data_IF_501023268108
#
_entry.id   IF_501023268108
#
_cell.length_a   1.000
_cell.length_b   1.000
_cell.length_c   1.000
_cell.angle_alpha   90.00
_cell.angle_beta   90.00
_cell.angle_gamma   90.00
#
_symmetry.space_group_name_H-M   'P 1'
#
loop_
_entity.id
_entity.type
_entity.pdbx_description
1 polymer ?
#
# COMPACT_ATOMS: atom_id res chain seq x y z
N UNK A 1 10.87 1.34 -7.90
CA UNK A 1 10.93 2.81 -8.38
C UNK A 1 11.34 2.34 -10.19
N UNK A 2 10.88 2.59 -10.86
CA UNK A 2 10.96 2.18 -12.24
C UNK A 2 12.44 3.29 -12.85
N UNK A 3 13.42 2.71 -13.32
CA UNK A 3 14.88 3.68 -13.50
C UNK A 3 14.34 4.87 -14.44
N UNK A 4 13.45 4.92 -14.92
CA UNK A 4 13.15 6.17 -15.67
C UNK A 4 12.39 7.56 -15.10
N UNK A 5 11.80 7.24 -14.11
CA UNK A 5 11.38 8.07 -12.65
C UNK A 5 12.83 8.73 -11.83
N UNK A 6 13.31 7.92 -11.85
CA UNK A 6 14.88 8.55 -10.95
C UNK A 6 15.78 9.54 -11.92
N UNK A 7 15.67 8.88 -13.27
CA UNK A 7 16.28 9.70 -14.54
C UNK A 7 15.71 11.05 -14.56
N UNK A 8 14.66 11.35 -14.30
CA UNK A 8 13.83 12.51 -14.86
C UNK A 8 13.87 13.62 -13.52
N UNK A 9 13.97 12.87 -12.38
CA UNK A 9 13.82 13.83 -11.01
C UNK A 9 15.14 14.54 -11.03
N UNK A 10 15.79 14.32 -11.40
CA UNK A 10 17.15 15.00 -11.14
C UNK A 10 17.90 14.48 -9.73
N UNK A 11 16.76 13.05 -9.15
CA UNK A 11 17.43 12.66 -7.64
C UNK A 11 18.27 11.52 -8.11
N UNK A 12 19.33 11.70 -8.97
CA UNK A 12 20.53 10.59 -9.26
C UNK A 12 21.39 10.40 -7.62
N UNK A 13 22.04 9.38 -7.25
CA UNK A 13 22.98 9.41 -6.04
C UNK A 13 22.14 9.32 -4.91
N UNK A 14 20.81 9.63 -4.71
CA UNK A 14 20.00 9.09 -3.37
C UNK A 14 19.72 7.70 -3.20
N UNK A 15 20.54 7.41 -1.56
CA UNK A 15 20.41 6.18 -1.57
C UNK A 15 18.85 5.43 -0.76
N UNK A 16 18.44 6.23 -0.40
CA UNK A 16 17.06 6.35 0.33
C UNK A 16 16.24 7.42 -0.16
N UNK A 17 14.70 6.55 -0.39
CA UNK A 17 13.67 7.40 -0.76
C UNK A 17 13.46 8.34 0.36
N UNK A 18 12.06 9.28 -0.19
CA UNK A 18 11.83 10.73 0.81
C UNK A 18 11.31 9.70 2.52
N UNK A 19 10.49 8.73 2.02
CA UNK A 19 9.43 8.50 3.04
C UNK A 19 10.33 7.77 4.10
N UNK A 20 11.56 7.13 3.83
CA UNK A 20 12.88 6.25 4.71
C UNK A 20 13.32 7.71 5.39
N UNK A 21 13.89 8.59 4.82
CA UNK A 21 14.40 9.73 5.60
C UNK A 21 13.87 10.69 6.18
N UNK A 22 12.20 10.48 6.35
CA UNK A 22 11.31 11.41 7.11
C UNK A 22 11.19 10.27 8.31
N UNK A 23 10.98 9.28 8.04
CA UNK A 23 10.84 8.37 9.08
C UNK A 23 12.57 8.46 10.34
N UNK A 24 13.22 8.21 9.52
CA UNK A 24 14.41 8.53 10.55
C UNK A 24 14.68 10.22 10.96
N UNK A 25 14.19 11.14 10.14
CA UNK A 25 13.83 12.48 11.07
C UNK A 25 12.85 12.76 12.46
N UNK A 26 11.94 11.98 11.78
CA UNK A 26 10.86 11.90 12.87
C UNK A 26 11.49 11.41 14.04
N UNK A 27 12.09 10.29 13.93
CA UNK A 27 12.99 9.56 15.05
C UNK A 27 13.53 10.61 16.01
N UNK A 28 14.19 11.67 15.51
CA UNK A 28 14.67 12.80 16.37
C UNK A 28 14.07 14.01 16.37
N UNK A 29 14.01 14.81 17.45
CA UNK A 29 13.07 16.13 17.44
C UNK A 29 13.16 16.89 16.46
N UNK A 30 12.02 16.71 15.52
CA UNK A 30 11.99 17.68 14.36
C UNK A 30 12.32 19.44 14.83
N UNK A 31 13.55 19.53 13.95
CA UNK A 31 13.89 20.92 13.70
C UNK A 31 13.30 21.82 12.35
N UNK A 32 12.73 22.19 12.39
CA UNK A 32 12.43 23.00 11.16
C UNK A 32 14.01 22.97 10.15
N UNK A 33 14.81 23.47 10.66
CA UNK A 33 16.16 23.29 9.55
C UNK A 33 16.30 22.04 9.27
N UNK A 34 16.19 21.04 9.86
CA UNK A 34 16.43 19.29 9.37
C UNK A 34 15.52 18.87 8.37
N UNK A 35 13.84 19.65 8.45
CA UNK A 35 12.65 19.80 7.83
C UNK A 35 13.26 20.76 5.93
N UNK A 36 14.03 21.57 6.01
CA UNK A 36 14.45 22.57 5.41
C UNK A 36 15.80 21.63 4.48
N UNK A 37 16.43 21.66 5.27
CA UNK A 37 18.02 20.78 4.72
C UNK A 37 17.34 18.74 3.89
N UNK A 38 16.30 18.35 4.43
CA UNK A 38 15.57 17.63 3.78
C UNK A 38 14.82 17.75 2.38
N UNK A 39 14.42 18.86 2.07
CA UNK A 39 13.21 19.52 1.22
C UNK A 39 14.37 19.61 0.45
N UNK A 40 15.29 20.65 0.74
CA UNK A 40 16.48 21.21 -0.57
C UNK A 40 17.27 19.47 -0.91
N UNK A 41 17.45 18.50 -0.27
CA UNK A 41 18.42 17.34 -0.56
C UNK A 41 17.40 16.59 -1.57
N UNK A 42 16.41 16.65 -1.33
CA UNK A 42 15.10 15.71 -2.33
C UNK A 42 14.43 16.90 -3.47
N UNK A 43 14.92 17.96 -3.30
CA UNK A 43 14.03 18.86 -4.03
C UNK A 43 12.95 19.40 -4.20
N UNK A 44 11.69 18.86 -3.10
CA UNK A 44 10.88 19.16 -2.55
C UNK A 44 10.48 20.58 -1.98
N UNK A 45 9.38 21.03 -1.81
CA UNK A 45 8.91 22.09 -1.01
C UNK A 45 9.08 21.49 0.55
N UNK A 46 9.03 22.44 1.21
CA UNK A 46 8.60 22.22 2.40
C UNK A 46 7.32 21.62 2.75
N UNK A 47 6.29 22.45 2.50
CA UNK A 47 4.97 22.02 2.44
C UNK A 47 4.52 20.83 1.86
N UNK A 48 5.45 19.76 0.90
CA UNK A 48 5.27 18.60 0.12
C UNK A 48 5.94 17.61 1.65
N UNK A 49 6.42 17.85 2.33
CA UNK A 49 7.20 16.88 3.71
C UNK A 49 5.97 17.31 4.84
N UNK A 50 5.50 18.24 5.55
CA UNK A 50 4.74 18.68 6.03
C UNK A 50 3.27 18.13 5.30
N UNK A 51 2.70 18.29 4.40
CA UNK A 51 2.08 17.07 3.66
C UNK A 51 1.85 16.15 3.78
N UNK A 52 3.00 15.42 3.51
CA UNK A 52 3.33 13.93 3.99
C UNK A 52 3.37 13.49 5.13
N UNK A 53 3.78 14.51 6.26
CA UNK A 53 3.66 14.29 7.41
C UNK A 53 2.09 14.06 8.34
N UNK A 54 2.05 14.89 7.60
CA UNK A 54 0.57 15.36 8.18
C UNK A 54 -0.86 14.12 7.62
N UNK A 55 -0.19 13.92 6.23
CA UNK A 55 -1.29 12.66 5.92
C UNK A 55 -1.02 11.26 6.19
N UNK A 56 0.44 10.76 7.05
CA UNK A 56 0.49 9.47 6.59
C UNK A 56 1.00 9.41 8.34
N UNK A 57 0.21 8.42 9.57
CA UNK A 57 -0.24 8.19 10.62
C UNK A 57 1.03 7.95 11.34
N UNK A 58 2.04 7.13 10.59
CA UNK A 58 3.30 6.89 11.12
C UNK A 58 4.37 8.05 10.95
N UNK A 59 4.35 9.05 10.07
CA UNK A 59 5.01 10.32 10.19
C UNK A 59 4.82 10.97 11.67
N UNK A 60 3.92 10.72 11.82
CA UNK A 60 3.45 11.83 12.59
C UNK A 60 4.19 11.71 13.68
N UNK A 61 4.60 13.28 14.64
CA UNK A 61 5.25 12.74 15.89
C UNK A 61 4.57 12.06 16.89
N UNK A 62 3.53 12.60 17.06
CA UNK A 62 2.65 12.23 18.45
C UNK A 62 2.50 10.73 18.58
N UNK A 63 2.99 9.60 17.41
CA UNK A 63 2.82 8.80 16.68
C UNK A 63 4.13 7.69 16.67
N UNK A 64 5.18 8.39 17.47
CA UNK A 64 7.10 7.63 17.68
C UNK A 64 6.74 6.63 18.43
N UNK A 65 6.13 6.46 18.94
CA UNK A 65 6.19 5.51 20.23
C UNK A 65 5.27 3.85 19.22
N UNK A 66 4.63 4.49 18.87
CA UNK A 66 3.59 3.06 18.18
C UNK A 66 4.70 2.28 17.77
N UNK A 67 4.55 0.95 18.13
CA UNK A 67 4.93 -0.34 17.96
C UNK A 67 4.47 -0.95 16.59
N UNK A 68 2.94 -1.26 16.97
CA UNK A 68 1.64 -1.78 15.99
C UNK A 68 1.10 -1.07 15.33
N UNK A 69 0.19 -1.09 14.04
CA UNK A 69 -0.76 -0.80 13.64
C UNK A 69 -1.53 -1.45 13.47
N UNK A 70 -3.18 -0.69 13.35
CA UNK A 70 -4.37 -1.79 13.45
C UNK A 70 -4.97 -0.92 12.14
N UNK A 71 -5.32 -1.48 11.05
CA UNK A 71 -6.44 -0.89 9.81
C UNK A 71 -7.35 -0.60 10.53
N UNK A 72 -8.03 0.82 10.32
CA UNK A 72 -9.47 1.46 10.90
C UNK A 72 -9.65 1.83 9.39
N UNK A 73 -9.76 1.27 8.36
CA UNK A 73 -10.48 1.40 6.66
C UNK A 73 -11.86 1.03 6.80
N UNK A 74 -12.96 1.45 6.25
CA UNK A 74 -13.93 0.34 5.98
C UNK A 74 -14.20 -1.00 6.41
N UNK A 75 -13.79 -1.71 5.39
CA UNK A 75 -13.74 -2.84 5.24
C UNK A 75 -13.49 -3.70 6.41
N UNK A 76 -12.77 -3.42 6.81
CA UNK A 76 -12.16 -3.84 8.53
C UNK A 76 -13.01 -3.42 9.98
N UNK A 77 -13.53 -2.17 9.86
CA UNK A 77 -14.94 -1.54 10.78
C UNK A 77 -15.78 -2.08 10.62
N UNK A 78 -16.02 -2.31 9.52
CA UNK A 78 -17.81 -2.84 8.90
C UNK A 78 -17.72 -4.73 9.27
N UNK A 79 -16.06 -5.04 9.45
CA UNK A 79 -16.08 -7.08 9.97
C UNK A 79 -15.71 -6.79 11.46
N UNK A 80 -15.67 -5.62 12.30
CA UNK A 80 -16.31 -5.19 13.71
C UNK A 80 -15.00 -6.02 14.51
N UNK A 81 -14.23 -5.60 13.90
CA UNK A 81 -12.64 -7.34 14.44
C UNK A 81 -11.84 -6.61 14.73
N UNK A 82 -11.53 -4.84 15.23
CA UNK A 82 -10.80 -3.80 15.68
C UNK A 82 -10.52 -4.23 17.12
N UNK A 83 -11.52 -4.25 18.07
CA UNK A 83 -11.65 -4.22 19.49
C UNK A 83 -10.76 -5.82 19.91
N UNK A 84 -11.22 -6.70 19.29
CA UNK A 84 -10.65 -8.41 19.08
C UNK A 84 -8.69 -7.96 19.33
N UNK A 85 -8.29 -7.18 17.89
CA UNK A 85 -7.24 -7.54 17.67
C UNK A 85 -6.28 -5.87 18.36
N UNK A 86 -7.08 -5.06 19.23
CA UNK A 86 -6.64 -4.30 19.75
C UNK A 86 -6.25 -4.76 20.99
N UNK A 87 -7.14 -5.67 21.60
CA UNK A 87 -6.92 -6.18 22.94
C UNK A 87 -5.97 -7.04 23.02
N UNK A 88 -5.69 -8.25 21.77
CA UNK A 88 -4.65 -8.76 21.72
C UNK A 88 -3.09 -8.24 21.51
N UNK A 89 -2.99 -7.25 20.58
CA UNK A 89 -1.66 -6.82 20.37
C UNK A 89 -1.60 -5.87 21.63
N UNK A 90 -2.51 -4.97 22.70
CA UNK A 90 -2.74 -4.28 23.55
C UNK A 90 -1.61 -5.35 24.50
N UNK A 91 -2.50 -6.67 25.15
CA UNK A 91 -1.64 -7.64 26.14
C UNK A 91 -0.22 -8.10 25.88
N UNK A 92 -0.02 -7.93 24.43
CA UNK A 92 2.13 -7.75 24.39
C UNK A 92 2.39 -7.34 24.75
N UNK A 93 2.37 -5.94 23.69
CA UNK A 93 3.01 -5.05 23.31
C UNK A 93 2.93 -3.52 24.10
N UNK A 94 1.65 -3.29 25.12
CA UNK A 94 1.36 -2.19 26.29
C UNK A 94 -0.07 -1.48 24.87
N UNK A 95 -0.95 -1.12 25.38
CA UNK A 95 -1.82 -0.12 25.19
C UNK A 95 -1.37 1.52 24.60
N UNK A 96 -0.38 1.88 24.64
CA UNK A 96 0.16 3.05 24.56
C UNK A 96 1.24 2.96 23.51
N UNK A 97 1.57 1.34 22.94
CA UNK A 97 2.30 1.18 21.58
C UNK A 97 1.57 0.71 20.41
N UNK A 98 0.28 1.10 20.22
CA UNK A 98 -0.52 0.74 19.63
C UNK A 98 -1.23 2.02 18.90
N UNK A 99 -1.57 2.08 17.36
CA UNK A 99 -1.90 2.99 17.03
C UNK A 99 -2.79 2.77 15.94
N UNK A 100 -3.56 3.47 15.28
CA UNK A 100 -4.66 3.07 14.44
C UNK A 100 -4.12 3.75 12.85
N UNK A 101 -4.26 3.05 11.49
CA UNK A 101 -4.16 3.54 10.48
C UNK A 101 -5.29 3.28 9.48
N UNK A 102 -5.10 3.87 8.12
CA UNK A 102 -6.43 4.00 7.27
C UNK A 102 -5.71 2.49 6.39
N UNK A 103 -6.38 2.10 5.73
CA UNK A 103 -6.19 0.83 5.02
C UNK A 103 -4.46 0.52 4.60
N UNK A 104 -4.48 -1.23 5.33
CA UNK A 104 -3.34 -1.84 5.12
C UNK A 104 -3.50 -2.70 3.82
N UNK A 105 -4.51 -2.63 3.17
CA UNK A 105 -4.44 -3.58 1.42
C UNK A 105 -5.01 -4.81 1.76
N UNK A 106 -5.14 -5.36 2.92
CA UNK A 106 -5.86 -6.78 3.02
C UNK A 106 -7.40 -6.17 3.81
N UNK A 107 -7.96 -6.16 2.82
CA UNK A 107 -9.63 -5.54 2.96
C UNK A 107 -10.32 -7.22 3.00
N UNK A 108 -9.66 -7.96 2.13
CA UNK A 108 -10.11 -9.32 1.69
C UNK A 108 -10.45 -10.33 2.81
N UNK A 109 -9.41 -10.16 3.50
CA UNK A 109 -9.44 -10.60 4.76
C UNK A 109 -9.79 -10.14 6.29
N UNK A 110 -9.57 -8.55 6.41
CA UNK A 110 -9.94 -8.02 6.99
C UNK A 110 -9.06 -8.47 8.43
N UNK A 111 -9.55 -7.64 9.38
CA UNK A 111 -8.66 -7.82 10.49
C UNK A 111 -7.38 -7.46 10.46
N UNK A 112 -6.85 -6.65 9.64
CA UNK A 112 -5.50 -5.89 9.02
C UNK A 112 -4.64 -5.45 10.43
N UNK A 113 -3.59 -5.95 10.09
CA UNK A 113 -2.29 -5.32 11.03
C UNK A 113 -1.20 -4.92 10.78
N UNK A 114 0.17 -3.47 11.06
CA UNK A 114 0.88 -3.66 10.49
C UNK A 114 1.83 -3.77 11.91
N UNK A 115 3.01 -4.27 11.85
CA UNK A 115 3.90 -4.86 12.98
C UNK A 115 5.14 -4.94 12.42
N UNK A 116 6.46 -4.32 12.63
CA UNK A 116 7.70 -4.76 12.27
C UNK A 116 7.90 -4.65 10.59
N UNK A 117 7.31 -3.63 10.36
CA UNK A 117 7.45 -3.67 8.67
C UNK A 117 6.75 -4.05 8.01
N UNK A 118 5.92 -5.58 8.49
CA UNK A 118 4.90 -6.23 7.73
C UNK A 118 4.07 -6.04 8.13
N UNK A 119 3.22 -6.23 7.10
CA UNK A 119 0.86 -6.36 7.22
C UNK A 119 0.83 -7.93 7.29
N UNK A 120 -0.15 -8.10 8.20
CA UNK A 120 -0.77 -9.14 8.47
C UNK A 120 -2.38 -9.08 8.60
N UNK A 121 -2.70 -10.17 8.51
CA UNK A 121 -4.75 -10.12 8.23
C UNK A 121 -5.31 -11.11 9.21
N UNK A 122 -6.53 -10.83 8.95
CA UNK A 122 -7.32 -11.76 9.75
C UNK A 122 -7.22 -13.32 10.12
N UNK A 123 -6.09 -13.66 9.21
CA UNK A 123 -5.71 -15.16 9.33
C UNK A 123 -4.59 -15.54 10.02
N UNK A 124 -3.98 -14.06 10.51
CA UNK A 124 -2.46 -14.28 11.41
C UNK A 124 -3.11 -14.11 13.04
N UNK A 125 -4.28 -13.23 13.69
CA UNK A 125 -4.56 -13.46 14.80
C UNK A 125 -4.17 -13.99 15.86
N UNK A 126 -4.65 -15.67 15.55
CA UNK A 126 -3.83 -16.25 16.28
C UNK A 126 -2.87 -16.85 16.45
N UNK A 127 -2.12 -16.23 15.47
CA UNK A 127 -0.41 -16.31 15.83
C UNK A 127 0.39 -15.10 16.27
N UNK A 128 -0.48 -13.87 16.33
CA UNK A 128 -0.23 -12.46 17.33
C UNK A 128 1.61 -13.16 18.38
N UNK A 129 1.26 -14.18 19.06
CA UNK A 129 2.47 -14.58 20.05
C UNK A 129 3.37 -14.55 19.23
N UNK A 130 3.60 -15.31 18.48
CA UNK A 130 4.38 -15.74 17.61
C UNK A 130 5.47 -14.57 16.42
N UNK A 131 4.51 -14.05 15.90
CA UNK A 131 4.55 -12.56 15.49
C UNK A 131 5.52 -11.44 16.39
N UNK A 132 4.89 -11.47 17.68
CA UNK A 132 5.21 -10.32 18.42
C UNK A 132 6.54 -11.28 19.10
N UNK A 133 6.68 -12.19 19.27
CA UNK A 133 8.66 -13.03 19.29
C UNK A 133 9.27 -13.18 18.32
N UNK A 134 9.16 -12.57 17.42
CA UNK A 134 9.73 -11.97 15.74
C UNK A 134 9.81 -13.85 14.93
N UNK A 135 9.17 -14.42 14.98
CA UNK A 135 8.76 -15.48 14.18
C UNK A 135 8.60 -15.25 12.25
N UNK A 136 9.19 -15.43 11.36
CA UNK A 136 8.30 -15.33 10.49
C UNK A 136 7.55 -16.24 10.11
N UNK A 137 6.03 -15.43 9.80
CA UNK A 137 5.34 -16.07 8.97
C UNK A 137 5.72 -15.94 7.58
N UNK A 138 5.42 -17.19 6.80
CA UNK A 138 5.79 -17.12 5.48
C UNK A 138 4.44 -16.18 4.99
N UNK A 139 5.31 -15.68 4.00
CA UNK A 139 4.37 -14.67 3.13
C UNK A 139 3.51 -15.68 2.33
N UNK A 140 1.96 -15.53 2.30
CA UNK A 140 1.21 -16.14 1.12
C UNK A 140 1.01 -15.83 0.58
N UNK A 141 1.41 -16.57 -0.49
CA UNK A 141 0.90 -16.58 -2.19
C UNK A 141 0.23 -16.06 -2.01
N UNK A 142 -1.07 -14.71 -1.83
CA UNK A 142 -1.96 -14.46 -2.90
C UNK A 142 -2.37 -15.56 -4.51
N UNK A 143 -2.94 -16.53 -4.27
CA UNK A 143 -3.56 -17.29 -5.08
C UNK A 143 -4.55 -16.27 -5.63
N UNK A 144 -4.84 -15.30 -6.97
CA UNK A 144 -5.98 -14.50 -7.21
C UNK A 144 -7.15 -15.95 -7.61
N UNK A 145 -7.72 -16.49 -6.83
CA UNK A 145 -8.86 -17.09 -7.04
C UNK A 145 -10.32 -16.62 -7.90
N UNK A 146 -10.10 -16.54 -9.22
CA UNK A 146 -11.35 -16.76 -9.73
C UNK A 146 -13.00 -17.41 -9.77
N UNK A 147 -12.97 -17.14 -8.60
CA UNK A 147 -14.58 -17.95 -8.40
C UNK A 147 -15.63 -18.30 -9.41
N UNK A 148 -15.52 -17.15 -10.23
CA UNK A 148 -16.51 -17.25 -11.59
C UNK A 148 -16.44 -18.35 -12.53
N UNK A 149 -16.92 -19.60 -12.73
CA UNK A 149 -16.49 -20.44 -13.61
C UNK A 149 -16.86 -19.83 -15.07
N UNK A 150 -17.48 -18.63 -15.88
CA UNK A 150 -16.88 -17.87 -16.92
C UNK A 150 -16.40 -16.52 -16.23
N UNK A 151 -15.14 -16.24 -17.01
CA UNK A 151 -14.86 -14.65 -16.95
C UNK A 151 -16.08 -13.91 -17.53
N UNK A 152 -16.72 -12.77 -17.01
CA UNK A 152 -17.39 -11.70 -17.60
C UNK A 152 -16.78 -10.56 -18.00
N UNK A 153 -15.64 -10.28 -17.34
CA UNK A 153 -14.45 -9.23 -17.94
C UNK A 153 -13.11 -9.32 -18.69
N UNK A 154 -12.92 -11.09 -18.76
CA UNK A 154 -11.98 -10.81 -19.39
C UNK A 154 -12.10 -12.16 -20.76
N UNK A 155 -12.36 -12.02 -21.77
CA UNK A 155 -12.52 -12.86 -23.22
C UNK A 155 -11.57 -14.22 -23.16
N UNK A 156 -11.83 -14.99 -23.62
CA UNK A 156 -11.09 -16.34 -23.98
C UNK A 156 -10.08 -16.08 -24.90
N UNK A 157 -9.91 -14.63 -25.63
CA UNK A 157 -8.96 -14.14 -26.18
C UNK A 157 -8.02 -13.68 -25.66
N UNK A 158 -8.03 -13.00 -24.15
CA UNK A 158 -7.37 -12.62 -23.17
C UNK A 158 -6.32 -14.04 -22.75
N UNK A 159 -7.11 -14.91 -22.77
CA UNK A 159 -6.32 -15.96 -22.17
C UNK A 159 -5.10 -16.73 -22.14
N UNK A 160 -4.21 -16.10 -23.55
CA UNK A 160 -3.06 -16.28 -23.39
C UNK A 160 -2.20 -15.19 -23.91
N UNK A 161 -0.66 -15.07 -24.03
CA UNK A 161 -0.39 -14.13 -24.76
C UNK A 161 -0.26 -13.83 -26.11
N UNK A 162 -0.36 -15.45 -26.62
CA UNK A 162 -0.73 -15.75 -28.62
C UNK A 162 -2.13 -15.21 -28.30
N UNK A 163 -3.11 -15.57 -27.97
CA UNK A 163 -4.42 -15.08 -28.26
C UNK A 163 -4.33 -13.39 -28.21
N UNK A 164 -3.67 -13.05 -26.91
CA UNK A 164 -4.21 -11.25 -27.06
C UNK A 164 -3.26 -10.59 -28.06
N UNK A 165 -1.89 -11.07 -28.40
CA UNK A 165 -1.15 -10.54 -29.74
C UNK A 165 -2.11 -10.91 -31.15
N UNK A 166 -2.81 -11.62 -31.34
CA UNK A 166 -3.75 -11.77 -32.37
C UNK A 166 -4.69 -11.17 -32.05
N UNK A 167 -5.29 -10.54 -31.27
CA UNK A 167 -6.63 -9.48 -30.70
C UNK A 167 -5.70 -8.03 -31.07
N UNK A 168 -4.53 -7.53 -30.74
CA UNK A 168 -3.80 -6.68 -30.71
C UNK A 168 -3.59 -6.17 -32.33
N UNK A 169 -3.42 -7.41 -33.29
CA UNK A 169 -3.15 -7.04 -34.36
C UNK A 169 -4.40 -7.48 -35.01
N UNK A 170 -5.23 -7.84 -35.01
CA UNK A 170 -6.59 -7.77 -35.43
C UNK A 170 -7.18 -6.62 -35.05
N UNK A 171 -7.53 -5.87 -34.16
CA UNK A 171 -7.41 -4.63 -34.31
C UNK A 171 -6.99 -3.54 -34.34
N UNK A 172 -5.30 -3.42 -34.46
CA UNK A 172 -4.58 -2.59 -35.57
C UNK A 172 -4.84 -2.64 -36.82
N UNK A 173 -5.28 -3.86 -37.58
CA UNK A 173 -5.95 -3.36 -38.94
C UNK A 173 -7.45 -3.12 -39.32
N UNK A 174 -8.25 -2.73 -37.79
CA UNK A 174 -9.77 -2.25 -38.33
C UNK A 174 -9.34 -0.63 -38.78
N UNK A 175 -10.39 -0.27 -39.27
CA UNK A 175 -10.58 0.94 -39.54
C UNK A 175 -10.88 1.82 -38.27
N UNK A 176 -10.29 2.81 -38.57
CA UNK A 176 -9.83 3.48 -37.20
C UNK A 176 -11.67 4.02 -36.43
N UNK A 177 -12.14 4.13 -37.70
CA UNK A 177 -13.58 4.36 -37.38
C UNK A 177 -14.90 3.43 -36.82
N UNK A 178 -14.14 2.17 -36.87
CA UNK A 178 -14.85 1.10 -36.13
C UNK A 178 -14.52 0.91 -34.99
N UNK A 179 -13.35 1.39 -34.48
CA UNK A 179 -12.23 1.31 -33.48
C UNK A 179 -13.26 2.52 -32.54
N UNK A 180 -13.46 3.77 -32.96
CA UNK A 180 -14.10 4.72 -31.85
C UNK A 180 -15.83 4.25 -31.99
N UNK A 181 -16.12 3.97 -33.03
CA UNK A 181 -18.19 3.17 -32.57
C UNK A 181 -17.45 2.72 -32.06
N UNK A 182 -16.95 1.73 -31.71
CA UNK A 182 -17.27 0.36 -30.32
C UNK A 182 -16.45 1.12 -29.10
N UNK A 183 -15.49 2.08 -29.31
CA UNK A 183 -15.27 2.65 -27.64
C UNK A 183 -16.58 3.52 -27.51
N UNK A 184 -17.31 4.46 -28.24
CA UNK A 184 -18.44 5.29 -27.92
C UNK A 184 -19.53 4.06 -27.45
N UNK A 185 -19.96 3.14 -28.00
CA UNK A 185 -21.08 1.83 -27.78
C UNK A 185 -20.53 1.50 -26.66
N UNK A 186 -19.26 1.27 -26.33
CA UNK A 186 -19.36 0.83 -24.73
C UNK A 186 -19.41 1.80 -23.64
N UNK A 187 -19.63 3.16 -23.92
CA UNK A 187 -19.79 4.16 -22.76
C UNK A 187 -18.59 4.25 -21.84
N UNK A 188 -17.58 3.95 -22.00
CA UNK A 188 -16.16 4.46 -21.69
C UNK A 188 -15.53 5.60 -21.92
N UNK A 189 -16.51 7.34 -21.96
CA UNK A 189 -16.18 7.98 -21.86
C UNK A 189 -15.91 8.70 -20.37
#
# INVERSE_FOLDING_TARGET
MSKNISKLSGRKGLKDNLFKRMISATSKSQNDNEIKQLADEYHVGMSTIHGAESFYEFLRPEHKEKKAWICNGSACMCAGTQDKLIKKLSDKLGKDKIGMMFCLGHCYENSSFHYNGHNYSGNDIDQIDEIVKGKKINDRKINSVNLAKKSFLIDEELSSIEKFKNLLNDTINKEKKDILQTVTDSNLC
#
